data_IF_023936113484
#
_entry.id   IF_023936113484
#
_cell.length_a   1.000
_cell.length_b   1.000
_cell.length_c   1.000
_cell.angle_alpha   90.00
_cell.angle_beta   90.00
_cell.angle_gamma   90.00
#
_symmetry.space_group_name_H-M   'P 1'
#
loop_
_entity.id
_entity.type
_entity.pdbx_description
1 polymer ?
#
# COMPACT_ATOMS: atom_id res chain seq x y z
N UNK A 1 -63.92 -1.98 -21.72
CA UNK A 1 -63.36 -1.84 -20.34
C UNK A 1 -61.54 -2.25 -21.01
N UNK A 2 -61.09 -1.31 -20.35
CA UNK A 2 -59.33 -1.16 -21.14
C UNK A 2 -58.71 -0.90 -19.59
N UNK A 3 -58.25 -1.95 -19.44
CA UNK A 3 -56.85 -2.41 -18.56
C UNK A 3 -55.65 -2.77 -19.28
N UNK A 4 -54.37 -1.86 -18.86
CA UNK A 4 -52.64 -1.98 -18.55
C UNK A 4 -52.32 -3.05 -19.64
N UNK A 5 -51.59 -2.29 -20.41
CA UNK A 5 -50.33 -2.39 -20.98
C UNK A 5 -49.00 -1.26 -20.78
N UNK A 6 -48.45 -1.45 -19.61
CA UNK A 6 -46.94 -0.66 -19.19
C UNK A 6 -46.87 -1.57 -17.72
N UNK A 7 -46.03 -2.51 -17.86
CA UNK A 7 -45.05 -2.95 -17.44
C UNK A 7 -43.65 -4.45 -18.18
N UNK A 8 -43.04 -4.29 -18.83
CA UNK A 8 -41.64 -4.62 -19.28
C UNK A 8 -40.83 -3.76 -20.35
N UNK A 9 -40.24 -2.89 -19.53
CA UNK A 9 -39.04 -2.06 -20.35
C UNK A 9 -38.17 -1.65 -19.22
N UNK A 10 -37.46 -2.31 -18.51
CA UNK A 10 -36.38 -1.43 -17.74
C UNK A 10 -35.69 -2.89 -16.73
N UNK A 11 -35.04 -3.50 -18.19
CA UNK A 11 -33.79 -4.79 -17.70
C UNK A 11 -33.17 -5.47 -18.67
N UNK A 12 -32.55 -3.86 -19.28
CA UNK A 12 -31.37 -4.30 -20.13
C UNK A 12 -30.38 -3.35 -19.93
N UNK A 13 -29.65 -3.18 -19.55
CA UNK A 13 -28.37 -1.95 -19.29
C UNK A 13 -28.01 -2.20 -18.21
N UNK A 14 -26.98 -3.75 -17.85
CA UNK A 14 -25.81 -4.12 -17.01
C UNK A 14 -24.94 -4.70 -17.97
N UNK A 15 -24.43 -4.52 -19.22
CA UNK A 15 -23.83 -5.37 -20.11
C UNK A 15 -22.35 -4.06 -19.31
N UNK A 16 -21.12 -5.50 -18.64
CA UNK A 16 -19.95 -4.78 -17.94
C UNK A 16 -19.33 -4.87 -19.42
N UNK A 17 -18.66 -3.38 -19.18
CA UNK A 17 -18.22 -2.95 -19.94
C UNK A 17 -16.64 -3.14 -19.13
N UNK A 18 -15.99 -4.39 -19.50
CA UNK A 18 -14.82 -4.49 -18.36
C UNK A 18 -14.42 -5.75 -19.32
N UNK A 19 -14.63 -5.67 -20.70
CA UNK A 19 -13.54 -7.16 -21.41
C UNK A 19 -13.36 -6.36 -22.49
N UNK A 20 -12.32 -5.21 -22.26
CA UNK A 20 -11.02 -5.15 -23.24
C UNK A 20 -10.53 -6.22 -22.96
N UNK A 21 -10.05 -6.73 -23.64
CA UNK A 21 -8.80 -7.76 -24.12
C UNK A 21 -7.37 -6.59 -23.22
N UNK A 22 -6.49 -7.61 -22.42
CA UNK A 22 -5.45 -7.24 -22.24
C UNK A 22 -4.68 -6.58 -23.71
N UNK A 23 -4.64 -7.23 -24.77
CA UNK A 23 -4.30 -6.41 -26.14
C UNK A 23 -4.95 -5.52 -26.62
N UNK A 24 -6.15 -5.19 -26.29
CA UNK A 24 -6.95 -3.57 -26.63
C UNK A 24 -6.18 -2.90 -25.88
N UNK A 25 -5.86 -2.63 -24.17
CA UNK A 25 -5.16 -2.03 -23.58
C UNK A 25 -3.77 -1.91 -24.22
N UNK A 26 -3.37 -2.71 -24.53
CA UNK A 26 -1.24 -2.75 -24.69
C UNK A 26 -1.42 -2.46 -26.57
N UNK A 27 -2.48 -2.29 -26.86
CA UNK A 27 -2.51 -1.60 -28.23
C UNK A 27 -2.80 0.07 -28.10
N UNK A 28 -3.82 0.05 -27.11
CA UNK A 28 -4.01 1.72 -27.31
C UNK A 28 -3.24 2.42 -26.33
N UNK A 29 -2.44 1.82 -25.08
CA UNK A 29 -1.49 2.43 -24.54
C UNK A 29 -0.02 2.42 -25.80
N UNK A 30 0.21 1.23 -26.32
CA UNK A 30 1.35 1.13 -27.39
C UNK A 30 0.67 2.34 -28.79
N UNK A 31 -0.52 3.01 -28.96
CA UNK A 31 -0.89 3.99 -29.74
C UNK A 31 -0.97 5.50 -29.04
N UNK A 32 -0.99 5.29 -27.65
CA UNK A 32 -0.85 6.35 -27.26
C UNK A 32 0.47 6.88 -26.92
N UNK A 33 1.26 6.17 -26.72
CA UNK A 33 2.88 5.94 -26.57
C UNK A 33 3.27 6.72 -27.29
N UNK A 34 3.12 6.82 -28.84
CA UNK A 34 3.80 6.76 -30.26
C UNK A 34 5.11 6.27 -29.84
N UNK A 35 5.69 6.01 -30.80
CA UNK A 35 7.41 5.51 -30.42
C UNK A 35 8.07 6.04 -29.45
N UNK A 36 8.03 6.54 -28.45
CA UNK A 36 8.44 7.36 -27.38
C UNK A 36 9.32 5.90 -26.48
N UNK A 37 10.44 6.14 -26.36
CA UNK A 37 11.09 5.19 -25.01
C UNK A 37 9.80 5.36 -23.99
N UNK A 38 9.83 4.38 -22.85
CA UNK A 38 9.00 3.65 -22.08
C UNK A 38 9.60 4.48 -20.90
N UNK A 39 8.53 5.50 -20.10
CA UNK A 39 9.64 5.94 -19.26
C UNK A 39 9.46 5.10 -17.77
N UNK A 40 10.67 5.18 -17.38
CA UNK A 40 10.45 4.41 -15.89
C UNK A 40 9.83 4.72 -14.78
N UNK A 41 9.11 3.39 -14.62
CA UNK A 41 8.01 3.92 -13.36
C UNK A 41 8.15 2.24 -12.30
N UNK A 42 7.71 2.54 -11.26
CA UNK A 42 7.66 1.43 -10.36
C UNK A 42 6.51 1.76 -9.25
N UNK A 43 6.06 0.95 -8.51
CA UNK A 43 4.85 0.70 -7.62
C UNK A 43 5.64 -0.11 -6.18
N UNK A 44 5.02 0.06 -5.11
CA UNK A 44 5.75 0.04 -4.05
C UNK A 44 4.56 -1.00 -3.42
N UNK A 45 4.48 -2.17 -3.33
CA UNK A 45 3.11 -3.21 -3.17
C UNK A 45 3.35 -3.86 -1.74
N UNK A 46 2.62 -3.40 -0.83
CA UNK A 46 2.47 -3.51 0.44
C UNK A 46 0.70 -3.58 1.42
N UNK A 47 0.92 -4.24 2.35
CA UNK A 47 0.03 -4.17 3.13
C UNK A 47 -1.12 -3.00 3.91
N UNK A 48 -0.29 -2.29 3.64
CA UNK A 48 -0.51 -0.71 4.59
C UNK A 48 0.53 -1.05 5.88
N UNK A 49 1.23 -0.10 6.63
CA UNK A 49 2.05 0.06 8.36
C UNK A 49 3.39 -0.89 7.75
N UNK A 50 3.54 -1.24 6.53
CA UNK A 50 4.88 -2.16 6.20
C UNK A 50 6.09 -1.66 6.30
N UNK A 51 6.24 0.35 7.01
CA UNK A 51 7.52 0.70 7.07
C UNK A 51 7.14 1.26 5.86
N UNK A 52 6.57 1.66 4.77
CA UNK A 52 7.21 2.01 3.64
C UNK A 52 7.98 3.53 3.15
N UNK A 53 7.79 4.35 4.99
CA UNK A 53 8.14 5.61 4.44
C UNK A 53 9.59 5.29 4.46
N UNK A 54 10.06 4.74 5.08
CA UNK A 54 11.71 4.80 4.70
C UNK A 54 12.26 5.14 3.49
N UNK A 55 11.55 3.96 2.44
CA UNK A 55 11.80 4.33 1.05
C UNK A 55 10.99 5.04 0.30
N UNK A 56 9.95 5.88 1.07
CA UNK A 56 9.09 7.18 0.32
C UNK A 56 10.47 8.27 1.19
N UNK A 57 10.46 8.28 2.08
CA UNK A 57 11.97 9.37 2.25
C UNK A 57 13.01 9.15 1.37
N UNK A 58 13.54 8.06 1.14
CA UNK A 58 14.53 7.88 -0.06
C UNK A 58 14.42 8.28 -1.63
N UNK A 59 13.07 7.58 -1.85
CA UNK A 59 12.69 8.25 -2.96
C UNK A 59 12.32 9.81 -3.25
N UNK A 60 11.94 10.83 -2.47
CA UNK A 60 11.35 11.87 -2.69
C UNK A 60 12.40 12.22 -2.00
N UNK A 61 13.53 12.23 -1.68
CA UNK A 61 15.28 12.79 -1.57
C UNK A 61 16.25 13.34 -2.99
N UNK A 62 14.93 12.19 -3.93
CA UNK A 62 15.76 12.15 -5.38
C UNK A 62 15.01 13.35 -5.98
N UNK A 63 15.52 14.32 -6.92
CA UNK A 63 15.25 15.45 -7.75
C UNK A 63 14.62 14.47 -9.17
N UNK A 64 15.18 13.23 -9.65
CA UNK A 64 14.76 13.05 -10.70
C UNK A 64 13.99 11.43 -10.37
N UNK A 65 12.89 11.22 -9.17
CA UNK A 65 12.02 10.32 -8.77
C UNK A 65 10.87 11.36 -8.52
N UNK A 66 10.00 11.06 -8.94
CA UNK A 66 8.56 11.59 -8.21
C UNK A 66 7.68 10.45 -7.81
N UNK A 67 7.24 10.38 -6.21
CA UNK A 67 6.56 9.34 -5.72
C UNK A 67 5.87 10.25 -5.41
N UNK A 68 4.32 9.42 -5.57
CA UNK A 68 3.04 9.82 -5.34
C UNK A 68 2.53 8.62 -4.30
N UNK A 69 2.05 9.09 -3.27
CA UNK A 69 1.58 8.09 -2.55
C UNK A 69 -0.15 8.18 -2.65
N UNK A 70 -0.35 6.45 -2.16
CA UNK A 70 -2.34 6.61 -2.11
C UNK A 70 -3.24 7.32 -3.60
N UNK A 71 -2.34 7.12 -4.57
CA UNK A 71 -2.94 7.06 -5.88
C UNK A 71 -4.41 6.78 -6.41
N UNK A 72 -4.71 5.11 -5.55
CA UNK A 72 -5.82 4.53 -5.48
C UNK A 72 -6.64 4.49 -4.35
N UNK A 73 -6.40 5.10 -3.53
CA UNK A 73 -6.78 4.79 -2.31
C UNK A 73 -8.52 5.30 -2.19
N UNK A 74 -9.31 6.41 -3.16
CA UNK A 74 -10.19 6.70 -3.57
C UNK A 74 -11.04 6.37 -4.50
N UNK A 75 -12.33 5.34 -5.56
CA UNK A 75 -12.66 5.16 -6.28
C UNK A 75 -11.98 5.87 -7.67
N UNK A 76 -11.22 5.42 -8.70
CA UNK A 76 -10.93 5.98 -10.05
C UNK A 76 -11.59 5.15 -11.01
N UNK A 77 -12.70 6.19 -11.84
CA UNK A 77 -13.21 5.19 -13.19
C UNK A 77 -12.40 4.24 -14.03
N UNK A 78 -11.44 4.66 -14.21
CA UNK A 78 -10.05 3.79 -15.38
C UNK A 78 -9.21 3.73 -14.17
N UNK A 79 -8.57 2.89 -13.29
CA UNK A 79 -7.26 3.01 -12.48
C UNK A 79 -5.85 2.94 -13.28
N UNK A 80 -5.98 1.75 -14.42
CA UNK A 80 -5.10 1.70 -15.42
C UNK A 80 -4.80 2.99 -16.25
N UNK A 81 -5.69 3.45 -16.59
CA UNK A 81 -5.32 4.67 -17.26
C UNK A 81 -4.67 5.97 -16.57
N UNK A 82 -5.54 6.37 -15.44
CA UNK A 82 -4.93 6.93 -14.36
C UNK A 82 -3.69 7.17 -14.20
N UNK A 83 -3.23 5.63 -13.81
CA UNK A 83 -1.68 5.18 -13.49
C UNK A 83 -0.92 5.53 -14.77
N UNK A 84 -0.97 5.34 -16.00
CA UNK A 84 -0.54 5.49 -17.25
C UNK A 84 -0.49 7.00 -17.18
N UNK A 85 -1.20 8.11 -17.12
CA UNK A 85 -1.28 9.32 -17.49
C UNK A 85 -0.57 10.14 -16.19
N UNK A 86 -0.58 9.62 -15.15
CA UNK A 86 0.37 10.01 -14.38
C UNK A 86 2.13 9.94 -14.55
N UNK A 87 1.87 8.50 -14.78
CA UNK A 87 3.41 8.12 -15.59
C UNK A 87 3.94 9.18 -16.96
N UNK A 88 2.98 9.38 -18.08
CA UNK A 88 3.38 10.03 -18.73
C UNK A 88 3.37 11.86 -18.54
N UNK A 89 2.89 12.26 -17.30
CA UNK A 89 3.22 13.24 -17.03
C UNK A 89 4.48 13.90 -16.28
N UNK A 90 4.81 12.54 -15.57
CA UNK A 90 6.41 12.43 -15.12
C UNK A 90 7.63 13.22 -15.61
N UNK A 91 7.53 13.90 -17.22
CA UNK A 91 8.69 15.03 -17.79
C UNK A 91 9.72 14.01 -18.08
N UNK A 92 9.71 13.41 -18.29
CA UNK A 92 11.38 12.05 -18.00
C UNK A 92 12.03 11.91 -16.85
N UNK A 93 11.38 11.95 -15.78
CA UNK A 93 11.46 11.41 -14.52
C UNK A 93 11.18 10.13 -14.15
N UNK A 94 11.67 9.11 -13.46
CA UNK A 94 10.97 8.27 -12.53
C UNK A 94 10.09 8.57 -12.28
N UNK A 95 8.95 7.61 -11.80
CA UNK A 95 7.60 7.85 -11.22
C UNK A 95 7.18 6.42 -10.75
N UNK A 96 7.49 7.00 -9.24
CA UNK A 96 6.68 5.84 -8.12
C UNK A 96 5.87 6.21 -7.61
N UNK A 97 4.95 4.98 -7.00
CA UNK A 97 4.12 4.95 -6.10
C UNK A 97 3.63 3.95 -5.17
N UNK A 98 3.25 3.93 -4.29
CA UNK A 98 2.51 2.87 -3.22
C UNK A 98 1.13 2.53 -4.20
N UNK A 99 1.04 1.32 -3.68
CA UNK A 99 -0.44 0.43 -3.69
C UNK A 99 -0.73 -0.39 -2.56
N UNK A 100 -1.64 -0.85 -2.28
CA UNK A 100 -2.29 -1.45 -1.10
C UNK A 100 -2.94 -2.45 -1.48
N UNK A 101 -3.06 -3.63 -0.78
CA UNK A 101 -4.03 -4.55 -1.21
C UNK A 101 -5.66 -3.91 -1.08
N UNK A 102 -6.03 -3.46 0.06
CA UNK A 102 -6.95 -1.99 0.37
C UNK A 102 -7.44 -1.38 -0.75
N UNK A 103 -6.32 -1.58 -1.70
CA UNK A 103 -6.58 -0.33 -2.76
C UNK A 103 -7.44 -0.87 -3.82
N UNK A 104 -7.19 -1.94 -4.46
CA UNK A 104 -7.32 -2.82 -5.08
C UNK A 104 -8.22 -3.34 -4.85
N UNK A 105 -8.86 -4.06 -3.80
CA UNK A 105 -9.79 -4.86 -3.25
C UNK A 105 -11.31 -3.90 -2.93
N UNK A 106 -11.09 -3.13 -2.32
CA UNK A 106 -11.58 -1.98 -1.45
C UNK A 106 -12.38 -0.79 -1.91
N UNK A 107 -11.33 -0.17 -2.43
CA UNK A 107 -11.46 1.53 -3.19
C UNK A 107 -11.95 1.15 -4.68
N UNK A 108 -11.33 -0.05 -5.55
CA UNK A 108 -11.24 -0.06 -6.84
C UNK A 108 -12.35 -0.99 -7.28
N UNK A 109 -12.45 -2.00 -6.07
CA UNK A 109 -13.63 -3.23 -6.06
C UNK A 109 -12.92 -4.29 -7.33
N UNK A 110 -11.74 -4.29 -7.72
CA UNK A 110 -10.91 -5.42 -8.69
C UNK A 110 -11.62 -6.77 -8.54
N UNK A 111 -11.74 -7.62 -9.48
CA UNK A 111 -12.32 -8.51 -9.67
C UNK A 111 -11.07 -9.40 -10.27
N UNK A 112 -9.92 -8.96 -10.36
CA UNK A 112 -8.59 -9.55 -10.85
C UNK A 112 -7.40 -8.92 -10.76
N UNK A 113 -7.63 -8.44 -9.27
CA UNK A 113 -6.21 -7.26 -8.96
C UNK A 113 -4.85 -8.39 -9.50
N UNK A 114 -4.18 -9.45 -9.88
CA UNK A 114 -2.96 -9.79 -10.83
C UNK A 114 -3.27 -9.90 -11.78
N UNK A 115 -4.34 -9.22 -12.80
CA UNK A 115 -4.14 -8.83 -14.33
C UNK A 115 -3.67 -7.37 -13.95
N UNK A 116 -4.41 -6.86 -12.66
CA UNK A 116 -3.75 -4.77 -12.88
C UNK A 116 -2.78 -5.04 -12.74
N UNK A 117 -2.04 -6.01 -12.03
CA UNK A 117 -0.37 -5.49 -11.80
C UNK A 117 0.36 -6.47 -12.85
N UNK A 118 -0.21 -7.12 -13.36
CA UNK A 118 0.63 -7.74 -14.87
C UNK A 118 0.43 -6.65 -15.91
N UNK A 119 -0.51 -6.19 -16.10
CA UNK A 119 -0.48 -5.22 -17.26
C UNK A 119 0.49 -4.00 -16.62
N UNK A 120 0.31 -3.85 -15.46
CA UNK A 120 1.42 -2.28 -14.98
C UNK A 120 2.40 -3.13 -15.45
N UNK A 121 2.93 -4.28 -15.11
CA UNK A 121 4.06 -5.02 -15.30
C UNK A 121 4.63 -4.77 -16.74
N UNK A 122 3.97 -5.36 -17.83
CA UNK A 122 3.66 -5.06 -19.46
C UNK A 122 4.46 -3.92 -19.43
N UNK A 123 3.65 -2.87 -18.89
CA UNK A 123 3.76 -1.36 -19.36
C UNK A 123 5.09 -0.94 -19.08
N UNK A 124 6.28 -1.53 -18.49
CA UNK A 124 7.38 -1.69 -17.71
C UNK A 124 7.49 -0.48 -16.53
N UNK A 125 6.70 -1.17 -15.85
CA UNK A 125 6.41 -0.98 -14.07
C UNK A 125 6.71 -1.74 -13.87
N UNK A 126 8.24 -1.38 -12.62
CA UNK A 126 8.54 -2.46 -11.83
C UNK A 126 8.15 -2.40 -10.57
N UNK A 127 7.89 -4.43 -10.21
CA UNK A 127 7.09 -3.85 -8.70
C UNK A 127 7.70 -4.56 -7.63
N UNK A 128 8.08 -3.67 -6.62
CA UNK A 128 8.30 -3.80 -5.22
C UNK A 128 7.85 -4.19 -4.14
N UNK A 129 7.98 -5.21 -3.72
CA UNK A 129 6.74 -6.25 -2.54
C UNK A 129 7.79 -5.78 -1.20
N UNK A 130 6.99 -4.69 -0.58
CA UNK A 130 7.49 -4.65 0.95
C UNK A 130 6.56 -5.31 1.69
N UNK A 131 6.85 -6.60 2.39
CA UNK A 131 6.29 -6.85 3.35
C UNK A 131 6.92 -7.02 4.90
N UNK A 132 6.17 -6.71 5.89
CA UNK A 132 6.36 -7.33 8.03
C UNK A 132 6.63 -8.51 7.74
N UNK A 133 7.84 -9.14 8.30
CA UNK A 133 8.16 -10.15 8.93
C UNK A 133 6.80 -10.09 10.41
N UNK A 134 7.69 -9.26 11.24
CA UNK A 134 6.78 -9.32 12.59
C UNK A 134 5.30 -8.91 12.43
N UNK A 135 3.70 -9.89 12.48
CA UNK A 135 2.89 -9.64 12.35
C UNK A 135 2.22 -9.34 13.21
N UNK A 136 2.74 -9.85 14.81
CA UNK A 136 1.90 -9.15 15.69
C UNK A 136 2.55 -7.16 15.89
N UNK A 137 3.72 -6.85 15.97
CA UNK A 137 3.65 -5.26 15.81
C UNK A 137 3.60 -4.73 14.48
N UNK A 138 3.00 -5.21 13.17
CA UNK A 138 2.08 -4.96 12.43
C UNK A 138 1.25 -4.90 12.32
N UNK A 139 0.30 -6.11 12.95
CA UNK A 139 -1.41 -5.62 13.39
C UNK A 139 -1.65 -4.73 14.69
N UNK A 140 -0.46 -3.93 15.72
CA UNK A 140 -0.64 -3.14 16.57
C UNK A 140 -0.40 -1.77 16.17
N UNK A 141 0.66 -2.21 15.07
CA UNK A 141 0.90 -0.49 14.38
C UNK A 141 0.05 -0.19 13.42
N UNK A 142 -1.13 -0.95 12.79
CA UNK A 142 -2.32 -0.97 12.15
C UNK A 142 -3.55 -0.29 13.01
N UNK A 143 -3.74 -0.80 14.30
CA UNK A 143 -4.82 -0.65 15.03
C UNK A 143 -4.67 0.64 15.67
N UNK A 144 -3.19 0.82 15.75
CA UNK A 144 -2.83 2.48 16.55
C UNK A 144 -3.21 3.68 15.55
N UNK A 145 -2.66 3.15 13.81
CA UNK A 145 -3.21 3.79 13.21
C UNK A 145 -4.63 4.82 12.89
N UNK A 146 -5.17 3.43 12.98
CA UNK A 146 -6.82 3.22 12.85
C UNK A 146 -7.37 4.72 14.39
N UNK A 147 -6.98 4.20 15.15
CA UNK A 147 -7.04 4.81 16.71
C UNK A 147 -7.33 6.77 16.37
N UNK A 148 -6.34 6.79 16.27
CA UNK A 148 -5.71 8.09 15.51
C UNK A 148 -6.50 8.45 14.44
N UNK A 149 -7.06 8.20 13.22
CA UNK A 149 -7.93 8.58 12.30
C UNK A 149 -8.78 8.73 12.82
N UNK A 150 -9.73 7.69 13.69
CA UNK A 150 -10.69 8.07 14.40
C UNK A 150 -11.26 8.99 15.31
N UNK A 151 -10.22 9.22 15.48
CA UNK A 151 -9.90 10.82 16.60
C UNK A 151 -9.58 12.21 15.94
N UNK A 152 -10.00 11.99 14.60
CA UNK A 152 -9.49 13.48 14.03
C UNK A 152 -11.25 13.46 13.02
N UNK A 153 -12.29 12.89 12.83
CA UNK A 153 -13.33 12.88 12.28
C UNK A 153 -13.72 14.42 12.94
N UNK A 154 -14.05 15.30 12.12
CA UNK A 154 -14.70 16.61 11.58
C UNK A 154 -15.82 16.87 12.58
N UNK A 155 -15.89 16.70 13.93
CA UNK A 155 -17.22 17.43 14.50
C UNK A 155 -17.59 18.60 13.21
N UNK A 156 -18.57 19.04 13.08
CA UNK A 156 -19.39 19.97 11.68
C UNK A 156 -18.77 21.23 13.03
N UNK A 157 -18.22 22.18 12.84
CA UNK A 157 -17.38 23.24 13.06
C UNK A 157 -17.03 24.04 11.93
N UNK A 158 -17.61 24.80 10.97
CA UNK A 158 -17.61 25.67 9.82
C UNK A 158 -16.45 26.85 9.69
N UNK A 159 -15.11 26.92 11.02
CA UNK A 159 -14.39 28.01 10.63
C UNK A 159 -12.67 27.33 11.20
N UNK A 160 -12.22 26.33 10.20
CA UNK A 160 -10.24 26.97 9.69
C UNK A 160 -10.29 25.94 8.99
N UNK A 161 -9.41 26.93 7.59
CA UNK A 161 -9.38 25.91 6.46
C UNK A 161 -7.83 25.07 7.07
N UNK A 162 -7.89 23.90 6.87
CA UNK A 162 -6.72 23.06 7.21
C UNK A 162 -5.33 23.49 6.50
N UNK A 163 -4.52 24.11 7.42
CA UNK A 163 -3.23 24.10 7.16
C UNK A 163 -2.55 22.78 6.70
N UNK A 164 -1.78 23.07 5.85
CA UNK A 164 -1.15 21.80 5.07
C UNK A 164 0.42 21.25 5.73
N UNK A 165 -0.34 21.28 7.38
CA UNK A 165 0.86 20.34 7.83
C UNK A 165 0.46 18.70 8.43
N UNK A 166 0.56 17.96 7.67
CA UNK A 166 0.61 16.79 8.59
C UNK A 166 1.10 16.46 9.45
N UNK A 167 0.58 15.99 10.57
CA UNK A 167 0.68 16.00 12.20
C UNK A 167 2.35 15.11 12.06
N UNK A 168 3.63 15.57 12.63
CA UNK A 168 4.67 15.17 12.56
C UNK A 168 4.82 13.58 13.12
N UNK A 169 5.65 12.93 12.56
CA UNK A 169 5.56 11.09 12.55
C UNK A 169 6.08 11.08 13.59
N UNK A 170 6.53 11.94 14.63
CA UNK A 170 7.07 12.05 16.34
C UNK A 170 6.15 12.12 17.14
N UNK A 171 4.77 12.73 16.77
CA UNK A 171 3.82 12.14 17.87
C UNK A 171 2.93 11.03 17.73
N UNK A 172 3.23 10.07 16.66
CA UNK A 172 3.11 8.99 16.36
C UNK A 172 3.46 7.83 17.42
N UNK A 173 4.72 7.92 17.63
CA UNK A 173 5.68 7.15 18.21
C UNK A 173 5.52 6.84 19.97
N UNK A 174 5.13 7.63 20.17
CA UNK A 174 5.51 7.59 22.44
C UNK A 174 4.47 7.28 22.78
N UNK A 175 3.08 6.78 22.04
CA UNK A 175 1.99 7.43 23.05
C UNK A 175 1.40 5.44 23.33
N UNK A 176 1.32 4.97 24.07
CA UNK A 176 1.02 3.52 24.62
C UNK A 176 -0.67 4.02 24.75
N UNK A 177 -1.15 2.76 23.85
CA UNK A 177 -2.69 2.89 23.42
C UNK A 177 -2.94 1.05 24.31
N UNK A 178 -4.43 1.55 24.71
CA UNK A 178 -5.31 0.22 24.96
C UNK A 178 -5.52 -0.67 23.50
N UNK A 179 -5.73 -1.65 23.28
CA UNK A 179 -6.07 -2.56 22.22
C UNK A 179 -7.46 -3.64 22.60
N UNK A 180 -8.25 -3.61 22.48
CA UNK A 180 -9.16 -4.82 22.48
C UNK A 180 -9.01 -5.83 22.18
N UNK A 181 -8.64 -6.99 22.67
CA UNK A 181 -8.22 -8.19 22.29
C UNK A 181 -8.85 -8.79 20.81
N UNK A 182 -10.50 -8.84 21.24
CA UNK A 182 -11.46 -8.82 19.90
C UNK A 182 -10.46 -8.44 18.67
N UNK A 183 -10.45 -7.22 18.57
CA UNK A 183 -9.92 -6.49 17.47
C UNK A 183 -8.47 -6.85 16.97
N UNK A 184 -7.18 -7.02 18.03
CA UNK A 184 -6.05 -7.47 17.78
C UNK A 184 -6.51 -8.91 17.02
N UNK A 185 -6.92 -10.12 17.40
CA UNK A 185 -7.24 -10.96 16.72
C UNK A 185 -7.85 -10.86 14.89
N UNK A 186 -8.60 -10.31 15.09
CA UNK A 186 -9.05 -9.91 14.29
C UNK A 186 -8.38 -8.86 12.77
N UNK A 187 -7.37 -8.42 13.61
CA UNK A 187 -6.31 -7.82 12.85
C UNK A 187 -5.17 -8.63 12.55
N UNK A 188 -4.91 -9.69 13.29
CA UNK A 188 -3.57 -10.97 12.99
C UNK A 188 -4.58 -11.69 11.88
N UNK A 189 -6.11 -12.23 11.89
CA UNK A 189 -6.92 -13.03 10.57
C UNK A 189 -6.18 -12.42 9.82
N UNK A 190 -7.25 -10.63 9.71
CA UNK A 190 -6.86 -10.14 8.28
C UNK A 190 -5.79 -10.04 7.64
N UNK A 191 -4.60 -9.69 8.16
CA UNK A 191 -3.49 -10.19 7.67
C UNK A 191 -3.03 -11.13 7.60
N UNK A 192 -2.92 -11.92 7.95
CA UNK A 192 -3.00 -13.35 7.16
C UNK A 192 -3.64 -13.76 5.93
N UNK A 193 -5.12 -13.31 5.56
CA UNK A 193 -5.77 -13.13 4.66
C UNK A 193 -4.93 -12.26 3.85
N UNK A 194 -4.62 -11.22 3.95
CA UNK A 194 -4.09 -10.13 2.60
C UNK A 194 -2.76 -11.15 2.73
N UNK A 195 -1.73 -11.43 3.12
CA UNK A 195 -0.51 -12.09 2.91
C UNK A 195 -0.89 -13.36 2.53
N UNK A 196 -2.04 -13.95 1.88
CA UNK A 196 -2.61 -15.09 0.92
C UNK A 196 -2.97 -14.26 -0.47
N UNK A 197 -3.77 -12.94 -0.29
CA UNK A 197 -4.35 -12.42 -1.17
C UNK A 197 -2.80 -12.03 -1.98
N UNK A 198 -1.99 -11.21 -1.50
CA UNK A 198 -0.63 -11.00 -2.20
C UNK A 198 0.07 -11.81 -2.74
N UNK A 199 0.47 -13.12 -2.26
CA UNK A 199 1.02 -14.32 -2.93
C UNK A 199 0.05 -14.61 -4.31
N UNK A 200 -1.26 -14.69 -4.04
CA UNK A 200 -2.14 -15.01 -5.20
C UNK A 200 -1.97 -13.59 -6.44
N UNK A 201 -2.29 -12.25 -5.89
CA UNK A 201 -1.88 -10.79 -6.71
C UNK A 201 0.00 -10.77 -6.98
N UNK A 202 0.76 -11.19 -6.80
CA UNK A 202 1.94 -11.32 -7.32
C UNK A 202 2.26 -12.43 -8.15
N UNK A 203 1.79 -13.43 -7.98
CA UNK A 203 1.81 -14.70 -8.85
C UNK A 203 2.45 -14.38 -10.22
N UNK A 204 3.35 -14.94 -10.70
CA UNK A 204 4.09 -14.56 -12.41
C UNK A 204 3.83 -13.26 -12.35
N UNK A 205 4.57 -12.31 -11.47
CA UNK A 205 5.15 -11.06 -11.80
C UNK A 205 6.53 -11.25 -10.93
N UNK A 206 7.35 -10.96 -12.20
CA UNK A 206 9.02 -10.20 -11.10
C UNK A 206 8.56 -9.13 -10.71
N UNK A 207 9.20 -9.55 -9.03
CA UNK A 207 9.43 -8.30 -8.54
C UNK A 207 10.33 -8.17 -7.28
N UNK A 208 11.21 -7.38 -6.91
CA UNK A 208 11.88 -6.62 -5.40
C UNK A 208 11.11 -7.47 -4.41
N UNK A 209 11.79 -8.37 -4.28
CA UNK A 209 10.81 -8.36 -2.30
C UNK A 209 11.93 -7.70 -1.04
N UNK A 210 11.31 -6.67 -0.54
CA UNK A 210 11.59 -6.07 0.61
C UNK A 210 11.25 -6.93 2.25
N UNK A 211 11.93 -7.19 2.75
CA UNK A 211 11.33 -7.08 4.44
C UNK A 211 11.68 -5.89 5.22
N UNK A 212 10.62 -5.52 5.38
CA UNK A 212 10.62 -4.23 6.79
C UNK A 212 11.93 -4.55 7.77
N UNK A 213 12.22 -5.69 8.55
CA UNK A 213 13.18 -6.05 9.61
C UNK A 213 14.90 -6.16 9.26
N UNK A 214 14.42 -6.61 8.04
CA UNK A 214 15.97 -7.28 7.47
C UNK A 214 16.37 -5.83 6.23
N UNK A 215 15.62 -5.14 6.11
CA UNK A 215 16.11 -4.42 4.73
C UNK A 215 15.77 -2.80 5.16
N UNK A 216 15.05 -2.40 6.21
CA UNK A 216 14.65 -1.38 6.88
C UNK A 216 15.00 -0.44 8.11
N UNK A 217 15.26 -1.70 8.64
CA UNK A 217 15.13 -1.32 10.03
C UNK A 217 16.91 -0.85 10.76
N UNK A 218 17.31 -1.68 10.42
CA UNK A 218 18.87 -1.46 10.92
C UNK A 218 19.51 -0.16 9.59
N UNK A 219 20.04 0.52 10.03
CA UNK A 219 20.97 2.11 9.49
C UNK A 219 22.15 0.88 8.37
N UNK A 220 22.61 -0.08 9.20
CA UNK A 220 23.84 -0.29 8.26
C UNK A 220 23.64 -1.17 7.45
N UNK A 221 22.10 -1.77 7.13
CA UNK A 221 21.80 -2.30 5.87
C UNK A 221 21.42 -1.50 5.12
N UNK A 222 21.21 -0.64 5.40
CA UNK A 222 20.78 0.72 4.29
C UNK A 222 21.65 1.42 2.75
N UNK A 223 23.35 1.00 3.13
CA UNK A 223 23.77 0.97 1.26
C UNK A 223 22.98 -0.56 0.84
N UNK A 224 22.82 -1.32 1.84
CA UNK A 224 22.71 -2.36 0.40
C UNK A 224 21.08 -2.89 0.16
N UNK A 225 20.83 -2.33 0.38
CA UNK A 225 19.05 -2.23 0.23
C UNK A 225 18.80 -1.09 -0.56
N UNK A 226 19.68 -0.08 -0.56
CA UNK A 226 19.58 0.83 -1.50
C UNK A 226 20.08 0.45 -2.95
N UNK A 227 20.89 -0.07 -2.86
CA UNK A 227 21.98 -0.65 -3.98
C UNK A 227 21.33 -1.58 -4.89
N UNK A 228 20.53 -2.86 -3.84
CA UNK A 228 19.58 -3.61 -4.51
C UNK A 228 18.62 -2.86 -5.49
N UNK A 229 18.05 -1.72 -4.39
CA UNK A 229 16.79 -0.98 -5.18
C UNK A 229 17.42 -0.34 -6.31
N UNK A 230 18.12 0.15 -6.91
CA UNK A 230 18.64 1.31 -7.86
C UNK A 230 19.16 -0.02 -8.60
N UNK A 231 19.72 -0.98 -8.41
CA UNK A 231 20.15 -1.94 -9.92
C UNK A 231 18.61 -2.28 -10.29
N UNK A 232 17.83 -2.93 -9.12
CA UNK A 232 16.54 -3.80 -9.88
C UNK A 232 15.69 -2.21 -10.44
N UNK A 233 15.52 -1.29 -10.18
CA UNK A 233 14.83 0.28 -10.61
C UNK A 233 15.74 0.34 -12.13
N UNK A 234 16.71 -0.13 -12.29
CA UNK A 234 17.57 0.78 -13.28
C UNK A 234 17.66 2.27 -13.01
N UNK A 235 17.94 2.57 -11.96
CA UNK A 235 18.35 4.42 -11.40
C UNK A 235 19.67 4.60 -11.40
N UNK A 236 19.86 5.59 -11.21
CA UNK A 236 21.32 6.28 -9.89
C UNK A 236 21.07 6.07 -9.06
N UNK A 237 22.55 5.42 -8.23
CA UNK A 237 22.32 4.77 -6.97
C UNK A 237 21.64 5.62 -6.04
N UNK A 238 20.80 4.90 -5.33
CA UNK A 238 20.19 5.63 -4.22
C UNK A 238 21.18 5.90 -2.96
N UNK A 239 20.99 7.25 -2.47
CA UNK A 239 22.00 7.46 -1.57
C UNK A 239 21.09 7.49 -0.35
N UNK A 240 20.96 6.62 0.64
CA UNK A 240 19.95 6.56 1.66
C UNK A 240 20.39 7.81 2.44
N UNK A 241 19.82 9.05 2.10
CA UNK A 241 19.84 10.17 3.50
C UNK A 241 19.26 9.98 5.07
N UNK A 242 20.04 10.77 5.35
CA UNK A 242 19.01 10.81 6.59
C UNK A 242 19.67 10.20 7.87
N UNK A 243 19.75 10.49 9.19
CA UNK A 243 20.14 10.26 10.81
C UNK A 243 18.98 8.98 10.62
N UNK A 244 19.30 7.76 10.73
CA UNK A 244 18.50 6.42 11.21
C UNK A 244 17.78 6.96 12.18
N UNK A 245 16.31 7.24 11.70
CA UNK A 245 14.97 7.20 12.54
C UNK A 245 15.67 5.88 13.56
N UNK A 246 15.89 6.50 14.85
CA UNK A 246 16.22 5.66 15.70
C UNK A 246 14.68 5.25 16.15
N UNK A 247 14.38 3.95 15.63
CA UNK A 247 13.36 2.59 15.45
C UNK A 247 14.11 2.06 17.06
N UNK A 248 13.90 2.92 18.29
CA UNK A 248 14.00 1.70 19.12
C UNK A 248 13.11 0.57 19.40
N UNK A 249 13.87 -0.30 19.50
CA UNK A 249 12.96 -1.85 19.14
C UNK A 249 12.09 -1.52 20.93
N UNK A 250 11.21 -0.58 20.45
CA UNK A 250 10.48 -0.36 22.01
C UNK A 250 9.85 -1.89 21.83
N UNK A 251 9.55 -2.53 23.17
CA UNK A 251 9.26 -3.86 23.70
C UNK A 251 7.64 -3.64 23.26
N UNK A 252 6.94 -4.49 22.82
CA UNK A 252 5.79 -4.54 22.89
C UNK A 252 4.73 -4.13 23.77
N UNK A 253 5.55 -4.38 25.05
CA UNK A 253 4.81 -4.22 26.48
C UNK A 253 4.94 -2.51 26.43
N UNK A 254 5.34 -1.56 26.04
CA UNK A 254 5.85 -0.76 25.66
C UNK A 254 5.09 0.34 24.75
N UNK A 255 4.29 -0.47 24.16
CA UNK A 255 3.49 0.32 22.65
C UNK A 255 2.08 -0.15 23.38
N UNK A 256 1.59 -0.76 24.57
CA UNK A 256 0.64 -1.28 24.70
C UNK A 256 0.10 -0.84 26.15
N UNK A 257 -1.13 -0.59 26.89
CA UNK A 257 -1.27 -0.64 28.05
C UNK A 257 -1.76 -1.48 28.60
N UNK A 258 -2.17 -2.54 28.05
CA UNK A 258 -3.15 -3.88 28.32
C UNK A 258 -2.46 -5.09 28.17
N UNK A 259 -1.17 -4.96 27.67
CA UNK A 259 -0.05 -6.01 27.02
C UNK A 259 -0.37 -7.70 28.27
N UNK A 260 -0.65 -7.65 29.33
CA UNK A 260 -1.16 -8.72 29.83
C UNK A 260 -2.14 -9.51 29.18
N UNK A 261 -3.34 -8.41 29.65
CA UNK A 261 -4.42 -9.06 28.62
C UNK A 261 -4.24 -9.84 26.93
N UNK A 262 -3.52 -8.92 26.62
CA UNK A 262 -3.48 -9.01 25.15
C UNK A 262 -2.29 -10.76 25.08
N UNK A 263 -1.74 -10.69 25.83
CA UNK A 263 -0.95 -11.88 25.87
C UNK A 263 -1.34 -13.29 26.41
N UNK A 264 -2.31 -12.85 27.43
CA UNK A 264 -3.19 -14.08 27.40
C UNK A 264 -4.13 -14.82 26.78
N UNK A 265 -4.89 -13.13 26.01
CA UNK A 265 -5.92 -13.91 24.97
C UNK A 265 -4.97 -14.54 23.66
N UNK A 266 -3.29 -14.01 23.24
CA UNK A 266 -2.86 -14.58 22.11
C UNK A 266 -2.55 -15.84 22.53
N UNK A 267 -2.14 -16.28 23.63
CA UNK A 267 -1.80 -17.81 24.58
C UNK A 267 -2.64 -18.76 24.26
N UNK A 268 -3.93 -18.03 24.09
CA UNK A 268 -5.71 -18.80 24.13
C UNK A 268 -5.83 -19.02 22.59
N UNK A 269 -5.19 -18.38 21.39
CA UNK A 269 -4.94 -18.63 20.81
C UNK A 269 -4.68 -19.12 19.08
N UNK A 270 -4.83 -19.09 18.40
CA UNK A 270 -3.64 -20.15 17.00
C UNK A 270 -2.91 -19.05 17.04
N UNK A 271 -2.76 -17.45 17.30
CA UNK A 271 -1.50 -17.34 17.48
C UNK A 271 -0.51 -17.23 18.36
N UNK A 272 -0.51 -17.70 19.33
CA UNK A 272 0.42 -18.32 20.62
C UNK A 272 2.10 -18.16 20.74
N UNK A 273 2.11 -18.48 18.75
CA UNK A 273 3.65 -18.87 18.76
C UNK A 273 4.12 -17.25 18.20
N UNK A 274 3.31 -16.35 18.30
CA UNK A 274 3.85 -14.94 17.80
C UNK A 274 4.60 -14.52 19.26
N UNK A 275 4.36 -14.43 20.24
CA UNK A 275 4.96 -14.57 21.93
C UNK A 275 6.28 -15.05 21.95
N UNK A 276 6.18 -15.80 21.15
CA UNK A 276 7.82 -16.79 21.04
C UNK A 276 8.71 -15.93 20.39
N UNK A 277 8.57 -15.19 19.34
CA UNK A 277 9.27 -14.89 18.02
C UNK A 277 9.56 -13.65 18.57
N UNK A 278 9.31 -12.81 19.12
CA UNK A 278 9.82 -11.29 19.99
C UNK A 278 10.23 -11.68 21.69
#
# INVERSE_FOLDING_TARGET
MTVDRYSSKQQKGKESLDTGTADSWLATCRSLMGHGTHKPSFVVFELGQSGCMTLVKWFRDRKDIIFQEDILSQQVRFPRLSVFQRVQQSHGEVYGFNLRVEHLRQAQTMSNPNQFLQDLHRGGCRVIYLQRRDVLRHAIATLKADSVQSSYSPSNSPSKKPSSSSPSSRAYSSRRIAIRTQALLGRLERIDTQRTDVQAILSGIPHLSLTYEDDLIDPNVYPTTAHRLSEFLEIVPLQPAGSPVKLVHQDIADLVTNYDELSQALKRSDYAYLLKAN
#
